data_IF_306666493611
#
_entry.id   IF_306666493611
#
_cell.length_a   1.000
_cell.length_b   1.000
_cell.length_c   1.000
_cell.angle_alpha   90.00
_cell.angle_beta   90.00
_cell.angle_gamma   90.00
#
_symmetry.space_group_name_H-M   'P 1'
#
loop_
_entity.id
_entity.type
_entity.pdbx_description
1 polymer ?
#
# COMPACT_ATOMS: atom_id res chain seq x y z
N UNK A 1 5.34 39.21 -71.41
CA UNK A 1 4.94 38.95 -69.95
C UNK A 1 4.94 37.53 -69.55
N UNK A 2 5.33 37.02 -68.58
CA UNK A 2 5.02 35.71 -67.60
C UNK A 2 6.95 35.28 -67.91
N UNK A 3 7.28 34.65 -66.54
CA UNK A 3 8.29 33.93 -65.90
C UNK A 3 9.70 34.76 -65.74
N UNK A 4 9.94 35.41 -64.51
CA UNK A 4 10.95 35.05 -63.76
C UNK A 4 10.83 35.66 -62.59
N UNK A 5 10.47 35.40 -61.32
CA UNK A 5 10.56 35.80 -59.68
C UNK A 5 10.44 34.84 -58.61
N UNK A 6 11.38 33.82 -58.87
CA UNK A 6 11.43 32.59 -57.94
C UNK A 6 12.83 32.83 -57.18
N UNK A 7 13.41 33.39 -56.65
CA UNK A 7 14.46 33.59 -55.63
C UNK A 7 14.43 34.61 -54.68
N UNK A 8 15.30 34.61 -52.91
CA UNK A 8 15.00 36.02 -52.33
C UNK A 8 13.39 36.19 -51.37
N UNK A 9 13.45 35.03 -51.04
CA UNK A 9 12.93 35.25 -49.49
C UNK A 9 12.91 33.94 -48.81
N UNK A 10 14.50 33.41 -48.36
CA UNK A 10 14.41 32.03 -47.75
C UNK A 10 15.49 32.32 -46.56
N UNK A 11 16.51 33.29 -46.49
CA UNK A 11 17.47 33.87 -45.10
C UNK A 11 16.98 35.35 -44.64
N UNK A 12 15.97 34.49 -43.35
CA UNK A 12 16.56 34.88 -42.12
C UNK A 12 15.08 34.91 -40.81
N UNK A 13 15.17 33.63 -40.70
CA UNK A 13 14.50 33.96 -39.03
C UNK A 13 15.51 33.06 -38.23
N UNK A 14 16.04 33.57 -37.62
CA UNK A 14 16.96 32.46 -36.28
C UNK A 14 15.94 31.27 -35.83
N UNK A 15 16.26 30.50 -36.02
CA UNK A 15 15.68 29.49 -34.80
C UNK A 15 15.82 29.93 -33.22
N UNK A 16 15.06 30.71 -32.99
CA UNK A 16 14.98 30.44 -31.76
C UNK A 16 14.07 28.46 -30.81
N UNK A 17 15.03 28.24 -30.86
CA UNK A 17 14.75 27.07 -30.22
C UNK A 17 14.38 27.65 -28.85
N UNK A 18 13.11 27.54 -28.24
CA UNK A 18 12.72 28.22 -26.92
C UNK A 18 13.04 25.75 -26.57
N UNK A 19 13.80 26.03 -25.98
CA UNK A 19 14.06 24.61 -25.07
C UNK A 19 12.67 24.45 -24.33
N UNK A 20 11.38 23.99 -24.66
CA UNK A 20 10.52 23.50 -23.99
C UNK A 20 10.70 23.11 -22.84
N UNK A 21 11.23 23.97 -21.58
CA UNK A 21 11.14 23.74 -20.24
C UNK A 21 9.73 23.17 -20.39
N UNK A 22 9.52 21.83 -19.54
CA UNK A 22 8.32 20.93 -19.27
C UNK A 22 8.15 22.09 -18.06
N UNK A 23 7.00 23.03 -18.51
CA UNK A 23 6.54 23.35 -17.12
C UNK A 23 5.68 22.25 -16.15
N UNK A 24 6.26 22.36 -14.87
CA UNK A 24 6.27 21.23 -13.93
C UNK A 24 4.71 21.82 -13.58
N UNK A 25 3.70 21.66 -14.19
CA UNK A 25 2.47 21.94 -13.58
C UNK A 25 1.84 21.33 -12.22
N UNK A 26 1.90 21.97 -11.34
CA UNK A 26 2.05 21.85 -10.15
C UNK A 26 0.37 21.26 -9.92
N UNK A 27 -0.09 19.93 -9.67
CA UNK A 27 -1.77 19.97 -9.67
C UNK A 27 -2.10 20.26 -8.69
N UNK A 28 -3.57 20.58 -8.56
CA UNK A 28 -4.55 21.05 -7.39
C UNK A 28 -4.46 20.15 -6.32
N UNK A 29 -4.50 18.37 -7.14
CA UNK A 29 -4.51 17.52 -6.21
C UNK A 29 -3.72 16.45 -6.70
N UNK A 30 -2.98 15.54 -5.71
CA UNK A 30 -2.70 14.58 -5.71
C UNK A 30 -2.93 13.13 -5.34
N UNK A 31 -2.82 12.38 -5.90
CA UNK A 31 -2.87 10.99 -5.47
C UNK A 31 -2.37 10.05 -4.82
N UNK A 32 -2.02 9.60 -3.49
CA UNK A 32 -1.08 9.49 -2.77
C UNK A 32 -1.44 8.08 -2.49
N UNK A 33 -0.58 6.89 -2.97
CA UNK A 33 -0.92 5.28 -2.26
C UNK A 33 0.23 5.30 -1.37
N UNK A 34 -0.22 4.10 -0.45
CA UNK A 34 0.48 3.62 1.06
C UNK A 34 0.15 2.37 1.15
N UNK A 35 0.41 1.82 1.83
CA UNK A 35 0.09 0.33 2.66
C UNK A 35 -1.36 0.22 3.33
N UNK A 36 -1.64 -0.74 3.32
CA UNK A 36 -3.08 -1.00 4.37
C UNK A 36 -2.52 -1.52 5.67
N UNK A 37 -1.46 -2.14 6.07
CA UNK A 37 -1.44 -2.37 7.98
C UNK A 37 0.03 -2.37 8.00
N UNK A 38 0.89 -1.27 8.43
CA UNK A 38 1.74 -0.94 9.10
C UNK A 38 2.26 -0.06 10.09
N UNK A 39 1.77 -0.31 11.35
CA UNK A 39 2.13 0.57 12.51
C UNK A 39 3.17 0.65 12.86
N UNK A 40 3.62 1.65 13.40
CA UNK A 40 2.95 3.05 13.75
C UNK A 40 3.05 4.15 12.05
N UNK A 41 4.12 3.65 11.30
CA UNK A 41 3.23 4.31 9.87
C UNK A 41 2.14 4.72 9.35
N UNK A 42 1.85 3.33 8.54
CA UNK A 42 0.02 3.74 8.46
C UNK A 42 -0.49 2.23 8.81
N UNK A 43 -1.77 2.66 9.36
CA UNK A 43 -2.64 1.29 9.93
C UNK A 43 -4.06 2.47 10.46
N UNK A 44 -4.70 1.36 10.61
CA UNK A 44 -6.52 1.87 10.94
C UNK A 44 -6.62 2.24 12.49
N UNK A 45 -7.04 2.72 13.00
CA UNK A 45 -7.14 3.34 14.69
C UNK A 45 -8.61 2.46 15.13
N UNK A 46 -8.74 2.83 15.85
CA UNK A 46 -10.17 2.08 16.48
C UNK A 46 -11.69 2.66 15.62
N UNK A 47 -11.51 3.80 14.92
CA UNK A 47 -12.77 4.29 14.13
C UNK A 47 -12.69 3.86 12.44
N UNK A 48 -11.52 2.69 12.20
CA UNK A 48 -11.15 2.74 10.95
C UNK A 48 -10.76 3.46 9.82
N UNK A 49 -10.26 4.73 10.73
CA UNK A 49 -9.41 6.03 10.13
C UNK A 49 -7.79 5.76 9.88
N UNK A 50 -7.52 5.51 8.86
CA UNK A 50 -6.03 5.28 8.65
C UNK A 50 -5.19 6.68 9.00
N UNK A 51 -4.33 6.00 9.86
CA UNK A 51 -3.51 6.96 10.78
C UNK A 51 -1.81 6.46 10.88
N UNK A 52 -0.77 6.97 11.38
CA UNK A 52 0.67 6.94 11.49
C UNK A 52 1.30 7.49 11.34
N UNK A 53 2.53 7.31 11.37
CA UNK A 53 3.73 8.57 10.76
C UNK A 53 3.87 9.08 9.81
N UNK A 54 3.31 8.61 8.51
CA UNK A 54 3.20 8.74 7.10
C UNK A 54 2.25 9.08 7.27
N UNK A 55 1.18 8.80 7.06
CA UNK A 55 -0.33 9.87 7.22
C UNK A 55 -0.57 10.91 8.00
N UNK A 56 -0.08 11.53 8.92
CA UNK A 56 0.17 12.46 9.73
C UNK A 56 1.51 13.34 8.83
N UNK A 57 2.65 12.55 8.66
CA UNK A 57 3.38 13.04 7.87
C UNK A 57 3.06 13.78 6.48
N UNK A 58 2.46 13.00 5.52
CA UNK A 58 2.26 13.61 4.03
C UNK A 58 0.76 14.56 4.19
N UNK A 59 0.16 14.56 5.31
CA UNK A 59 -0.82 15.63 5.77
C UNK A 59 0.15 16.57 6.13
N UNK A 60 0.56 16.79 6.99
CA UNK A 60 1.35 17.89 7.15
C UNK A 60 1.91 18.71 5.99
N UNK A 61 2.34 17.57 5.10
CA UNK A 61 3.35 18.54 4.30
C UNK A 61 2.62 18.94 2.92
N UNK A 62 1.41 18.52 2.31
CA UNK A 62 0.59 18.99 2.24
C UNK A 62 -0.02 20.11 2.15
N UNK A 63 -0.27 20.60 3.83
CA UNK A 63 -1.43 21.58 4.33
C UNK A 63 0.37 22.44 4.57
N UNK A 64 1.17 22.36 4.74
CA UNK A 64 2.79 23.07 4.40
C UNK A 64 2.93 23.67 3.28
N UNK A 65 2.47 22.69 2.06
CA UNK A 65 3.08 23.52 0.48
C UNK A 65 1.89 23.65 0.36
N UNK A 66 0.35 23.60 0.67
CA UNK A 66 -0.72 24.55 -0.01
C UNK A 66 -0.93 23.38 -1.22
N UNK A 67 -0.77 22.17 -1.28
CA UNK A 67 -1.48 21.22 -2.33
C UNK A 67 -2.88 19.96 -1.56
N UNK A 68 -3.69 19.49 -2.26
CA UNK A 68 -4.36 18.80 -1.74
C UNK A 68 -3.89 17.21 -2.54
N UNK A 69 -4.53 16.32 -1.45
CA UNK A 69 -3.88 15.08 -1.76
C UNK A 69 -5.30 13.98 -1.28
N UNK A 70 -5.08 13.03 -2.15
CA UNK A 70 -6.51 11.84 -1.91
C UNK A 70 -5.15 10.54 -1.60
N UNK A 71 -5.58 9.84 -0.32
CA UNK A 71 -4.69 8.99 0.01
C UNK A 71 -5.47 7.41 -0.06
N UNK A 72 -4.61 6.39 -0.86
CA UNK A 72 -5.48 5.10 -0.92
C UNK A 72 -4.55 4.17 -0.14
N UNK A 73 -5.05 3.32 0.01
CA UNK A 73 -4.40 2.31 1.12
C UNK A 73 -4.44 0.71 0.89
N UNK A 74 -4.27 0.45 -0.71
CA UNK A 74 -4.43 -0.89 -1.65
C UNK A 74 -3.41 -1.97 -1.06
N UNK A 75 -2.27 -1.73 -0.10
CA UNK A 75 -1.30 -2.30 0.69
C UNK A 75 -0.13 -2.22 0.00
N UNK A 76 1.14 -2.30 0.06
CA UNK A 76 2.55 -2.33 -0.07
C UNK A 76 2.75 -2.56 -1.61
N UNK A 77 2.55 -3.57 -2.22
CA UNK A 77 2.53 -4.05 -2.90
C UNK A 77 1.74 -3.33 -4.77
N UNK A 78 0.41 -3.45 -4.07
CA UNK A 78 -0.70 -2.68 -4.98
C UNK A 78 -0.13 -1.45 -5.06
N UNK A 79 0.91 -0.55 -4.15
CA UNK A 79 1.23 0.54 -4.42
C UNK A 79 2.27 1.16 -5.13
N UNK A 80 2.99 0.14 -4.64
CA UNK A 80 4.15 0.13 -5.77
C UNK A 80 3.66 -0.39 -7.36
N UNK A 81 2.57 -0.96 -7.45
CA UNK A 81 1.86 -1.26 -8.80
C UNK A 81 1.03 -0.03 -9.19
N UNK A 82 0.56 0.73 -8.61
CA UNK A 82 -0.23 1.56 -8.60
C UNK A 82 0.53 2.96 -9.19
N UNK A 83 1.52 3.28 -8.44
CA UNK A 83 2.51 4.50 -8.52
C UNK A 83 3.23 3.77 -9.87
N UNK A 84 3.84 2.99 -10.66
CA UNK A 84 4.59 2.21 -11.96
C UNK A 84 3.63 2.86 -12.69
N UNK A 85 2.07 1.88 -12.85
CA UNK A 85 0.99 2.30 -13.34
C UNK A 85 0.67 3.65 -13.73
N UNK A 86 0.68 4.73 -13.27
CA UNK A 86 0.70 6.17 -13.24
C UNK A 86 -0.64 6.21 -12.76
N UNK A 87 -1.56 5.22 -11.81
CA UNK A 87 -2.53 5.42 -10.96
C UNK A 87 -2.62 6.45 -9.78
N UNK A 88 -1.07 6.28 -9.03
CA UNK A 88 -1.23 7.50 -8.14
C UNK A 88 0.11 7.50 -8.37
N UNK A 89 0.53 8.75 -7.80
CA UNK A 89 1.32 10.23 -8.26
C UNK A 89 2.48 10.08 -7.44
N UNK A 90 2.43 9.26 -6.56
CA UNK A 90 3.38 9.03 -5.11
C UNK A 90 3.50 8.01 -4.25
N UNK A 91 4.21 7.64 -3.83
CA UNK A 91 3.88 6.78 -2.50
C UNK A 91 4.48 6.79 -1.36
N UNK A 92 4.21 6.56 0.26
CA UNK A 92 4.61 6.79 1.24
C UNK A 92 4.27 5.85 2.21
N UNK A 93 4.97 4.95 2.61
CA UNK A 93 4.90 3.83 2.73
C UNK A 93 5.68 2.63 3.35
N UNK A 94 6.48 3.74 3.97
CA UNK A 94 7.89 3.09 5.13
C UNK A 94 9.38 2.75 3.53
N UNK A 95 9.04 3.16 3.02
CA UNK A 95 9.46 2.46 1.28
C UNK A 95 10.86 3.02 1.76
N UNK A 96 12.04 1.80 1.68
CA UNK A 96 13.32 1.42 1.97
C UNK A 96 14.03 2.32 0.61
N UNK A 97 14.93 3.25 0.70
CA UNK A 97 15.78 3.67 -0.42
C UNK A 97 16.74 2.69 -1.08
N UNK A 98 16.35 1.89 -2.05
CA UNK A 98 17.32 0.78 -2.88
C UNK A 98 17.91 0.95 -3.95
N UNK A 99 19.20 0.57 -4.73
CA UNK A 99 19.25 0.89 -5.59
C UNK A 99 18.55 0.00 -6.69
N UNK A 100 17.66 -1.12 -6.74
CA UNK A 100 17.11 -1.82 -7.08
C UNK A 100 15.54 -0.79 -7.79
N UNK A 101 15.29 0.09 -6.62
CA UNK A 101 14.16 1.04 -6.64
C UNK A 101 14.43 2.45 -7.56
N UNK A 102 15.88 2.69 -6.81
CA UNK A 102 16.11 3.76 -7.72
C UNK A 102 16.17 3.66 -9.31
N UNK A 103 16.10 2.70 -10.24
CA UNK A 103 15.41 2.08 -10.99
C UNK A 103 14.31 2.19 -11.49
N UNK A 104 13.46 2.58 -11.11
CA UNK A 104 12.07 2.57 -11.26
C UNK A 104 11.44 3.98 -10.35
N UNK A 105 12.13 4.31 -9.48
CA UNK A 105 11.69 5.67 -8.86
C UNK A 105 12.48 6.93 -8.02
N UNK A 106 11.82 8.17 -8.31
CA UNK A 106 12.68 9.26 -7.82
C UNK A 106 12.41 9.34 -6.63
N UNK A 107 12.99 9.30 -5.57
CA UNK A 107 12.98 9.19 -4.15
C UNK A 107 12.85 10.76 -3.63
N UNK A 108 12.62 10.90 -2.48
CA UNK A 108 12.38 12.27 -1.32
C UNK A 108 13.74 12.55 -0.43
N UNK A 109 14.08 13.53 -0.32
CA UNK A 109 15.20 13.85 1.15
C UNK A 109 14.51 12.48 2.03
N UNK A 110 15.45 11.72 2.76
CA UNK A 110 14.70 10.63 3.94
C UNK A 110 14.39 11.55 5.14
N UNK A 111 12.97 10.59 5.40
CA UNK A 111 11.90 11.76 6.55
C UNK A 111 12.74 10.34 7.70
N UNK A 112 12.90 9.26 7.80
CA UNK A 112 13.61 8.05 8.69
C UNK A 112 14.35 7.84 8.39
N UNK A 113 15.49 7.02 9.14
CA UNK A 113 16.36 5.77 9.25
C UNK A 113 15.56 4.74 9.93
N UNK A 114 15.59 3.57 9.10
CA UNK A 114 15.38 2.45 9.68
C UNK A 114 16.31 1.43 10.17
N UNK A 115 16.22 1.58 11.26
CA UNK A 115 16.98 0.18 12.01
C UNK A 115 15.88 -0.94 12.15
N UNK A 116 16.91 -2.20 11.48
CA UNK A 116 16.13 -3.20 11.88
C UNK A 116 16.65 -4.02 12.74
N UNK A 117 15.57 -4.58 13.73
CA UNK A 117 15.87 -5.12 15.04
C UNK A 117 15.35 -6.68 15.13
N UNK A 118 16.02 -7.62 16.10
CA UNK A 118 15.04 -8.80 16.76
C UNK A 118 14.36 -8.69 17.51
N UNK A 119 12.95 -9.25 17.24
CA UNK A 119 12.18 -9.54 18.08
C UNK A 119 11.49 -10.97 18.76
N UNK A 120 11.84 -11.18 20.17
CA UNK A 120 11.40 -12.59 20.24
C UNK A 120 10.74 -12.01 21.51
N UNK A 121 9.56 -13.45 22.24
CA UNK A 121 8.80 -13.60 23.09
C UNK A 121 9.80 -13.33 24.23
N UNK A 122 8.74 -12.52 25.04
CA UNK A 122 9.84 -12.06 26.56
C UNK A 122 10.40 -13.50 27.15
N UNK A 123 9.39 -14.85 27.10
CA UNK A 123 10.08 -16.05 27.45
C UNK A 123 10.84 -16.38 26.91
N UNK A 124 11.86 -15.98 25.37
CA UNK A 124 12.59 -16.76 24.77
C UNK A 124 14.27 -16.65 25.56
N UNK A 125 15.10 -17.29 25.22
CA UNK A 125 16.49 -17.63 25.74
C UNK A 125 17.35 -16.77 24.64
N UNK A 126 17.21 -16.49 23.55
CA UNK A 126 17.39 -15.76 22.43
C UNK A 126 17.95 -14.71 23.20
N UNK A 127 19.23 -14.41 22.92
CA UNK A 127 19.80 -12.71 23.39
C UNK A 127 21.45 -12.62 22.23
N UNK A 128 21.38 -13.56 21.04
CA UNK A 128 22.46 -13.17 20.36
C UNK A 128 21.56 -13.49 19.04
N UNK A 129 22.87 -12.67 18.01
CA UNK A 129 22.49 -13.39 16.30
C UNK A 129 22.98 -15.24 16.46
N UNK A 130 23.97 -15.43 17.13
CA UNK A 130 24.56 -16.50 17.33
C UNK A 130 23.66 -17.82 18.15
N UNK A 131 22.12 -17.18 18.76
CA UNK A 131 21.67 -18.26 19.33
C UNK A 131 20.52 -18.77 18.33
N UNK A 132 19.92 -17.67 16.99
CA UNK A 132 19.30 -18.19 16.03
C UNK A 132 19.81 -19.33 15.40
N UNK A 133 21.24 -20.31 15.41
CA UNK A 133 21.25 -20.95 14.91
C UNK A 133 20.19 -22.21 15.11
N UNK A 134 19.85 -22.74 13.92
CA UNK A 134 18.88 -23.60 13.21
C UNK A 134 17.68 -23.54 13.73
N UNK A 135 17.38 -22.04 14.30
CA UNK A 135 16.05 -21.49 14.33
C UNK A 135 15.47 -20.62 13.12
N UNK A 136 13.99 -20.58 13.65
CA UNK A 136 13.21 -19.62 12.33
C UNK A 136 12.99 -18.41 12.49
N UNK A 137 13.28 -17.22 11.42
CA UNK A 137 13.42 -16.12 11.73
C UNK A 137 12.28 -15.82 10.80
N UNK A 138 11.33 -15.26 11.19
CA UNK A 138 9.98 -14.59 10.37
C UNK A 138 10.29 -13.04 9.84
N UNK A 139 10.08 -13.00 8.61
CA UNK A 139 10.34 -11.34 7.84
C UNK A 139 9.74 -10.95 6.87
N UNK A 140 8.89 -9.63 6.93
CA UNK A 140 7.93 -9.36 5.32
C UNK A 140 8.98 -9.63 4.53
N UNK A 141 8.50 -9.84 2.99
CA UNK A 141 9.24 -10.07 1.49
C UNK A 141 9.14 -8.37 1.29
N UNK A 142 10.63 -8.56 0.41
CA UNK A 142 10.76 -6.86 0.12
C UNK A 142 10.99 -5.90 0.91
N UNK A 143 11.36 -6.67 2.13
CA UNK A 143 11.91 -5.53 3.70
C UNK A 143 13.79 -5.03 3.21
N UNK A 144 13.91 -4.63 3.66
CA UNK A 144 15.55 -4.25 3.92
C UNK A 144 15.75 -5.30 5.46
N UNK A 145 15.25 -5.45 5.85
CA UNK A 145 15.04 -6.65 7.02
C UNK A 145 15.54 -7.63 6.51
N UNK A 146 14.51 -8.38 5.44
CA UNK A 146 14.92 -9.69 4.79
C UNK A 146 16.11 -9.42 4.11
N UNK A 147 16.51 -8.43 3.21
CA UNK A 147 18.08 -8.22 3.17
C UNK A 147 18.77 -8.40 4.05
N UNK A 148 19.03 -7.88 5.30
CA UNK A 148 19.55 -8.03 6.02
C UNK A 148 19.91 -9.53 6.94
N UNK A 149 18.63 -10.20 6.88
CA UNK A 149 18.90 -11.62 7.66
C UNK A 149 19.30 -12.38 6.38
N UNK A 150 18.95 -12.02 4.93
CA UNK A 150 19.67 -12.83 3.68
C UNK A 150 21.08 -12.98 3.56
N UNK A 151 21.76 -11.69 3.61
CA UNK A 151 23.15 -11.51 3.54
C UNK A 151 23.51 -12.13 4.78
N UNK A 152 23.08 -12.18 5.98
CA UNK A 152 23.86 -12.40 7.59
C UNK A 152 23.39 -14.20 7.54
N UNK A 153 22.60 -15.01 6.62
CA UNK A 153 21.94 -16.38 6.92
C UNK A 153 23.54 -17.18 7.33
N UNK A 154 24.56 -17.07 6.25
CA UNK A 154 25.58 -18.27 6.44
C UNK A 154 26.34 -17.94 7.20
N UNK A 155 25.96 -16.48 7.98
CA UNK A 155 26.97 -16.75 9.29
C UNK A 155 26.46 -16.80 10.35
N UNK A 156 25.00 -17.04 10.86
CA UNK A 156 24.71 -17.53 12.01
C UNK A 156 23.68 -18.78 11.99
N UNK A 157 23.27 -19.11 10.56
CA UNK A 157 22.62 -20.63 10.57
C UNK A 157 21.48 -20.48 10.76
N UNK A 158 20.50 -19.35 10.65
CA UNK A 158 19.32 -19.59 10.64
C UNK A 158 18.40 -20.04 9.99
N UNK A 159 17.10 -20.27 9.63
CA UNK A 159 16.22 -20.46 8.46
C UNK A 159 15.25 -18.74 8.53
N UNK A 160 14.68 -18.92 7.10
CA UNK A 160 13.78 -17.53 6.99
C UNK A 160 12.44 -17.99 6.51
N UNK A 161 11.49 -17.36 7.17
CA UNK A 161 10.48 -17.41 6.60
C UNK A 161 9.54 -16.18 6.30
N UNK A 162 9.48 -16.06 4.76
CA UNK A 162 9.07 -14.58 4.27
C UNK A 162 7.54 -14.71 5.20
N UNK A 163 6.81 -13.59 5.26
CA UNK A 163 5.37 -13.25 5.11
C UNK A 163 4.94 -11.78 4.04
N UNK A 164 3.55 -11.90 3.82
CA UNK A 164 2.86 -11.01 2.79
C UNK A 164 2.94 -9.57 3.73
N UNK A 165 2.59 -9.94 4.93
CA UNK A 165 1.98 -8.89 5.89
C UNK A 165 2.38 -9.21 6.94
N UNK A 166 2.41 -7.89 8.10
CA UNK A 166 2.87 -8.25 9.53
C UNK A 166 2.55 -8.56 10.71
N UNK A 167 0.84 -8.77 10.33
CA UNK A 167 -0.14 -9.51 11.13
C UNK A 167 0.09 -11.00 11.24
N UNK A 168 0.44 -11.71 10.11
CA UNK A 168 0.50 -13.04 9.50
C UNK A 168 2.14 -13.61 10.27
N UNK A 169 3.10 -12.54 10.07
CA UNK A 169 3.94 -12.69 11.10
C UNK A 169 4.05 -12.91 12.38
N UNK A 170 3.44 -12.05 13.36
CA UNK A 170 3.44 -11.69 14.66
C UNK A 170 2.57 -12.91 15.35
N UNK A 171 1.44 -13.08 14.59
CA UNK A 171 0.51 -14.48 14.85
C UNK A 171 1.74 -15.98 14.61
N UNK A 172 2.61 -15.92 13.81
CA UNK A 172 3.52 -17.33 13.29
C UNK A 172 4.72 -17.18 14.94
N UNK A 173 4.81 -15.81 15.16
CA UNK A 173 5.48 -15.66 16.70
C UNK A 173 5.14 -16.02 17.82
N UNK A 174 3.49 -15.97 17.87
CA UNK A 174 3.20 -16.30 19.15
C UNK A 174 2.40 -17.55 19.22
N UNK A 175 1.93 -17.94 18.11
CA UNK A 175 1.81 -19.96 17.95
C UNK A 175 3.17 -20.16 17.82
N UNK A 176 4.30 -19.74 17.62
CA UNK A 176 5.53 -20.60 18.03
C UNK A 176 6.02 -21.25 16.75
N UNK A 177 5.45 -20.94 15.53
CA UNK A 177 5.60 -21.27 14.16
C UNK A 177 7.05 -20.71 13.64
N UNK A 178 7.57 -19.85 14.47
CA UNK A 178 8.75 -19.49 13.94
C UNK A 178 9.12 -18.85 15.49
N UNK A 179 10.16 -18.56 15.87
CA UNK A 179 11.67 -18.62 16.99
C UNK A 179 11.43 -16.54 17.38
N UNK A 180 11.69 -16.29 16.25
CA UNK A 180 12.05 -14.95 16.18
C UNK A 180 11.64 -13.93 15.08
N UNK A 181 11.25 -12.54 14.69
CA UNK A 181 10.72 -11.92 13.91
C UNK A 181 12.02 -10.81 13.56
N UNK A 182 12.51 -10.49 12.54
CA UNK A 182 13.38 -9.11 12.44
C UNK A 182 12.16 -8.31 11.18
N UNK A 183 12.17 -6.94 12.03
CA UNK A 183 10.86 -5.78 11.87
C UNK A 183 11.81 -4.53 11.70
N UNK A 184 11.28 -3.52 11.36
CA UNK A 184 12.07 -1.99 11.50
C UNK A 184 11.69 -1.99 13.27
N UNK A 185 12.40 -1.50 13.35
CA UNK A 185 12.95 -0.74 15.35
C UNK A 185 11.83 -0.09 15.75
N UNK A 186 11.29 0.82 14.86
CA UNK A 186 9.76 1.48 15.39
C UNK A 186 8.24 0.42 15.46
N UNK A 187 8.56 -0.48 14.65
CA UNK A 187 7.36 -1.36 14.23
C UNK A 187 7.15 -2.25 15.84
N UNK A 188 8.03 -2.56 16.46
CA UNK A 188 8.40 -3.49 17.07
C UNK A 188 8.26 -3.33 18.14
N UNK A 189 8.59 -1.58 18.55
CA UNK A 189 8.72 -1.31 20.19
C UNK A 189 7.48 -0.46 19.75
N UNK A 190 6.26 0.05 18.93
CA UNK A 190 5.43 0.21 18.92
C UNK A 190 4.50 -0.73 19.31
N UNK A 191 4.72 -2.27 18.64
CA UNK A 191 4.23 -3.37 19.12
C UNK A 191 3.94 -3.51 20.54
N UNK A 192 5.45 -3.74 21.07
CA UNK A 192 5.57 -3.92 22.27
C UNK A 192 4.84 -3.11 23.19
N UNK A 193 4.76 -1.71 22.91
CA UNK A 193 4.04 -0.58 23.55
C UNK A 193 2.59 -0.92 23.62
N UNK A 194 1.86 -1.23 22.89
CA UNK A 194 0.74 -1.44 22.48
C UNK A 194 0.30 -3.23 23.55
N UNK A 195 1.23 -3.87 24.11
CA UNK A 195 1.01 -4.27 24.94
C UNK A 195 1.64 -6.43 24.74
N UNK A 196 2.05 -6.20 23.51
CA UNK A 196 2.49 -7.41 22.73
C UNK A 196 3.81 -8.04 24.08
N UNK A 197 3.60 -9.43 24.33
CA UNK A 197 4.59 -9.73 25.14
C UNK A 197 6.16 -10.23 24.22
N UNK A 198 6.58 -9.63 24.04
CA UNK A 198 7.70 -9.45 23.42
C UNK A 198 9.11 -8.63 23.71
N UNK A 199 10.42 -8.76 23.25
CA UNK A 199 11.46 -8.07 23.87
C UNK A 199 12.41 -8.13 22.51
N UNK A 200 13.46 -7.24 22.83
CA UNK A 200 14.42 -6.48 21.70
C UNK A 200 15.97 -7.01 22.32
N UNK A 201 16.20 -8.24 22.42
CA UNK A 201 17.41 -8.23 23.01
C UNK A 201 18.94 -8.13 22.31
N UNK A 202 18.83 -7.74 21.27
CA UNK A 202 19.84 -7.27 20.14
C UNK A 202 19.34 -5.40 19.84
N UNK A 203 20.59 -4.69 19.87
CA UNK A 203 20.35 -3.10 19.51
C UNK A 203 19.80 -3.29 18.03
N UNK A 204 19.39 -2.30 17.63
CA UNK A 204 18.99 -2.38 16.50
C UNK A 204 20.45 -1.65 15.50
N UNK A 205 20.12 -2.36 14.46
CA UNK A 205 21.34 -2.22 13.26
C UNK A 205 20.55 -1.42 12.08
N UNK A 206 21.01 -0.42 11.64
CA UNK A 206 20.51 0.29 10.35
C UNK A 206 20.94 -0.11 9.55
N UNK A 207 19.68 0.08 8.60
CA UNK A 207 19.32 -0.83 7.28
C UNK A 207 19.28 0.26 6.10
N UNK A 208 19.17 1.31 6.44
CA UNK A 208 19.06 2.30 5.19
C UNK A 208 17.78 3.33 5.49
N UNK A 209 17.41 4.11 4.56
CA UNK A 209 16.72 5.10 4.33
C UNK A 209 15.33 5.07 3.88
N UNK A 210 14.66 5.46 4.77
CA UNK A 210 13.01 5.38 4.35
C UNK A 210 12.87 6.64 3.63
N UNK A 211 12.14 7.07 2.29
CA UNK A 211 11.66 8.08 1.85
C UNK A 211 10.22 8.12 0.85
N UNK A 212 10.10 9.17 0.70
CA UNK A 212 9.11 8.78 -0.23
C UNK A 212 9.16 8.99 -1.57
N UNK A 213 8.19 8.56 -2.29
CA UNK A 213 8.65 8.70 -4.02
C UNK A 213 8.05 8.42 -5.27
N UNK A 214 8.13 8.71 -6.18
CA UNK A 214 7.40 8.60 -7.55
C UNK A 214 8.09 7.84 -8.13
N UNK A 215 7.05 7.55 -9.16
CA UNK A 215 7.55 6.95 -10.94
C UNK A 215 8.53 8.02 -11.05
N UNK A 216 9.37 7.42 -11.15
CA UNK A 216 10.99 7.66 -12.20
C UNK A 216 10.69 8.15 -13.46
N UNK A 217 11.19 10.38 -13.29
CA UNK A 217 10.69 10.97 -14.46
C UNK A 217 9.97 11.71 -14.28
N UNK A 218 9.01 11.10 -13.60
CA UNK A 218 7.46 11.57 -12.89
C UNK A 218 7.32 12.60 -11.63
N UNK A 219 6.43 13.79 -11.77
CA UNK A 219 6.33 14.71 -10.75
C UNK A 219 7.16 15.55 -10.02
N UNK A 220 8.85 15.77 -10.89
CA UNK A 220 9.25 16.32 -9.60
C UNK A 220 9.06 17.64 -8.69
N UNK A 221 7.99 17.98 -9.27
CA UNK A 221 7.52 19.16 -8.24
C UNK A 221 7.16 18.56 -6.48
N UNK A 222 6.38 17.36 -6.81
CA UNK A 222 5.62 16.47 -5.64
C UNK A 222 7.22 16.50 -4.80
N UNK A 223 8.12 15.93 -5.48
CA UNK A 223 9.16 15.75 -4.89
C UNK A 223 9.98 16.84 -4.12
N UNK A 224 9.78 18.16 -4.50
CA UNK A 224 10.39 19.30 -4.36
C UNK A 224 9.56 19.87 -3.15
N UNK A 225 8.59 19.63 -3.47
CA UNK A 225 7.38 20.01 -2.02
C UNK A 225 7.60 19.47 -0.87
N UNK A 226 7.83 18.21 -1.50
CA UNK A 226 7.96 17.05 0.03
C UNK A 226 8.97 17.25 0.79
N UNK A 227 10.21 18.00 -0.34
CA UNK A 227 11.82 18.02 0.27
C UNK A 227 11.61 19.31 1.25
N UNK A 228 10.66 20.09 0.61
CA UNK A 228 10.65 21.49 1.10
C UNK A 228 9.81 21.50 2.75
N UNK A 229 8.72 20.98 2.38
CA UNK A 229 7.81 20.79 3.39
C UNK A 229 8.31 20.10 4.47
N UNK A 230 8.76 18.53 4.60
CA UNK A 230 9.80 18.01 5.32
C UNK A 230 10.90 18.95 6.18
N UNK A 231 11.53 19.90 5.34
CA UNK A 231 12.69 20.58 6.03
C UNK A 231 11.92 21.68 6.84
N UNK A 232 10.51 22.08 6.55
CA UNK A 232 10.22 23.17 7.23
C UNK A 232 9.41 22.93 8.79
N UNK A 233 8.40 21.62 8.73
CA UNK A 233 8.32 20.14 9.40
C UNK A 233 9.47 20.29 10.59
N UNK A 234 10.64 19.77 9.96
CA UNK A 234 11.70 19.54 11.03
C UNK A 234 12.09 20.97 12.08
N UNK A 235 12.34 21.94 10.56
CA UNK A 235 12.72 23.36 11.79
C UNK A 235 11.64 23.88 12.63
N UNK A 236 10.33 23.53 12.00
CA UNK A 236 9.17 24.10 13.50
C UNK A 236 8.95 23.37 14.48
N UNK A 237 9.57 22.00 14.52
CA UNK A 237 8.93 20.55 15.30
C UNK A 237 8.15 19.96 15.33
N UNK A 238 6.98 20.06 13.99
CA UNK A 238 5.84 19.56 13.82
C UNK A 238 6.46 17.89 13.91
N UNK A 239 7.18 17.84 12.88
CA UNK A 239 8.04 16.64 12.29
C UNK A 239 8.22 15.71 13.91
N UNK A 240 8.79 16.09 14.88
CA UNK A 240 9.00 15.59 15.45
C UNK A 240 8.17 14.81 16.63
N UNK A 241 7.04 15.65 16.90
CA UNK A 241 6.07 15.87 16.92
C UNK A 241 5.22 14.57 16.66
N UNK A 242 5.13 14.33 15.75
CA UNK A 242 4.40 13.63 14.69
C UNK A 242 5.41 12.03 14.82
N UNK A 243 6.79 11.84 15.00
CA UNK A 243 7.39 11.13 15.70
C UNK A 243 6.95 10.99 17.31
N UNK A 244 7.46 11.69 18.27
CA UNK A 244 6.81 11.38 19.73
C UNK A 244 5.68 10.87 19.68
N UNK A 245 4.45 11.06 18.56
CA UNK A 245 3.17 10.49 19.16
C UNK A 245 2.80 9.15 18.91
N UNK A 246 3.92 8.55 18.29
CA UNK A 246 3.81 7.02 18.16
C UNK A 246 4.96 6.06 18.38
N UNK A 247 6.21 6.94 18.58
CA UNK A 247 7.03 6.10 18.98
C UNK A 247 7.60 6.67 20.56
N UNK A 248 7.47 7.65 21.23
CA UNK A 248 7.41 7.88 22.76
C UNK A 248 7.30 6.95 23.65
N UNK A 249 8.26 6.51 23.96
CA UNK A 249 8.18 4.75 25.17
C UNK A 249 7.28 5.39 26.42
N UNK A 250 6.07 5.04 26.76
CA UNK A 250 4.98 6.13 27.47
C UNK A 250 3.60 6.69 27.19
N UNK A 251 3.85 6.82 25.52
CA UNK A 251 2.03 7.25 24.77
C UNK A 251 1.66 5.97 24.62
N UNK A 252 1.23 5.17 25.87
CA UNK A 252 0.28 3.98 26.26
C UNK A 252 -0.81 5.63 25.49
N UNK A 253 -1.18 5.36 24.38
CA UNK A 253 -2.92 5.48 23.78
C UNK A 253 -3.34 4.99 24.59
N UNK A 254 -4.07 5.16 25.49
CA UNK A 254 -5.27 4.92 26.18
C UNK A 254 -6.19 4.03 25.49
N UNK A 255 -6.19 2.73 24.26
CA UNK A 255 -6.41 1.74 24.43
C UNK A 255 -6.56 1.03 25.26
N UNK A 256 -7.69 0.86 26.17
CA UNK A 256 -7.50 0.23 27.47
C UNK A 256 -7.96 -1.40 27.39
N UNK A 257 -6.71 -1.94 26.24
CA UNK A 257 -6.77 -3.20 26.26
C UNK A 257 -6.61 -4.31 27.53
N UNK A 258 -8.01 -3.63 27.95
CA UNK A 258 -8.40 -5.03 29.49
C UNK A 258 -7.86 -6.32 29.34
N UNK A 259 -7.76 -6.94 28.45
CA UNK A 259 -8.01 -8.52 27.51
C UNK A 259 -6.75 -8.72 27.19
N UNK A 260 -6.39 -9.95 27.26
CA UNK A 260 -4.59 -10.26 27.06
C UNK A 260 -5.14 -10.95 25.54
N UNK A 261 -4.90 -10.03 24.57
CA UNK A 261 -4.70 -10.25 23.19
C UNK A 261 -3.74 -11.56 22.68
N UNK A 262 -2.87 -12.22 23.58
CA UNK A 262 -1.99 -13.57 23.35
C UNK A 262 -2.77 -14.35 23.65
N UNK A 263 -4.32 -14.31 23.73
CA UNK A 263 -5.24 -15.39 23.50
C UNK A 263 -6.31 -15.11 22.49
N UNK A 264 -6.96 -15.89 21.69
CA UNK A 264 -7.82 -16.47 20.55
C UNK A 264 -9.29 -15.47 21.28
N UNK A 265 -9.62 -15.79 22.59
CA UNK A 265 -10.52 -14.72 23.86
C UNK A 265 -9.97 -13.58 23.68
N UNK A 266 -8.69 -12.87 23.39
CA UNK A 266 -8.72 -11.61 23.83
C UNK A 266 -8.65 -10.98 22.75
N UNK A 267 -8.27 -11.79 21.68
CA UNK A 267 -8.44 -11.42 20.10
C UNK A 267 -9.70 -10.97 19.78
N UNK A 268 -10.50 -12.02 19.65
CA UNK A 268 -12.05 -12.06 19.74
C UNK A 268 -12.94 -10.94 20.39
N UNK A 269 -12.27 -10.62 21.84
CA UNK A 269 -13.28 -10.02 22.37
C UNK A 269 -12.69 -7.56 22.24
N UNK A 270 -11.55 -8.15 22.22
CA UNK A 270 -10.80 -6.80 21.53
C UNK A 270 -11.44 -5.74 19.93
N UNK A 271 -11.42 -7.15 19.03
CA UNK A 271 -12.02 -6.63 17.60
C UNK A 271 -13.45 -7.38 17.35
N UNK A 272 -14.35 -7.75 18.20
CA UNK A 272 -15.54 -8.01 18.44
C UNK A 272 -16.19 -7.00 16.96
N UNK A 273 -16.27 -5.78 17.28
CA UNK A 273 -16.71 -4.47 16.39
C UNK A 273 -16.62 -4.88 14.71
N UNK A 274 -15.41 -5.18 14.81
CA UNK A 274 -14.60 -5.01 13.51
C UNK A 274 -14.80 -6.52 12.71
N UNK A 275 -14.53 -7.74 13.87
CA UNK A 275 -15.29 -8.76 12.91
C UNK A 275 -16.95 -8.79 12.89
N UNK A 276 -17.64 -8.39 13.34
CA UNK A 276 -19.15 -8.36 13.28
C UNK A 276 -19.40 -7.07 12.07
N UNK A 277 -18.47 -6.11 11.59
CA UNK A 277 -18.66 -5.17 10.66
C UNK A 277 -18.49 -5.73 9.45
N UNK A 278 -17.04 -6.48 9.27
CA UNK A 278 -16.66 -7.40 8.40
C UNK A 278 -17.39 -8.72 7.72
N UNK A 279 -18.08 -9.88 9.04
CA UNK A 279 -19.22 -9.76 8.81
C UNK A 279 -20.36 -10.16 8.09
N UNK A 280 -21.23 -8.67 8.87
CA UNK A 280 -22.09 -7.74 7.94
C UNK A 280 -21.88 -7.75 6.66
N UNK A 281 -20.76 -7.07 5.95
CA UNK A 281 -20.43 -6.55 4.93
C UNK A 281 -20.40 -7.90 3.97
N UNK A 282 -19.67 -8.91 4.51
CA UNK A 282 -19.75 -10.43 3.84
C UNK A 282 -21.11 -10.99 3.31
N UNK A 283 -21.94 -11.21 4.58
CA UNK A 283 -23.40 -11.48 4.62
C UNK A 283 -24.03 -10.32 3.89
N UNK A 284 -24.07 -8.79 3.77
CA UNK A 284 -24.28 -8.18 2.27
C UNK A 284 -24.39 -8.55 1.11
N UNK A 285 -22.43 -8.79 0.58
CA UNK A 285 -22.41 -8.99 -0.37
C UNK A 285 -22.73 -10.57 -1.27
N UNK A 286 -23.01 -11.64 -0.03
CA UNK A 286 -23.50 -12.97 -0.30
C UNK A 286 -24.83 -12.42 -0.99
N UNK A 287 -25.46 -11.98 0.01
CA UNK A 287 -27.20 -11.44 -0.46
C UNK A 287 -27.39 -10.78 -1.67
N UNK A 288 -26.89 -9.91 -1.45
CA UNK A 288 -26.63 -9.00 -2.76
C UNK A 288 -26.76 -9.61 -3.87
N UNK A 289 -25.12 -10.18 -3.74
CA UNK A 289 -24.87 -10.62 -5.82
C UNK A 289 -25.38 -11.57 -5.68
N UNK A 290 -26.46 -13.03 -4.46
CA UNK A 290 -26.64 -13.88 -4.85
C UNK A 290 -28.10 -13.47 -5.60
N UNK A 291 -29.08 -12.87 -4.88
CA UNK A 291 -30.41 -11.93 -5.73
C UNK A 291 -30.15 -11.24 -6.88
N UNK A 292 -29.01 -10.81 -7.28
CA UNK A 292 -28.76 -10.40 -9.07
C UNK A 292 -28.28 -11.61 -9.63
N UNK A 293 -27.49 -12.58 -9.21
CA UNK A 293 -26.74 -13.84 -9.84
C UNK A 293 -28.50 -14.65 -10.22
N UNK A 294 -29.77 -14.54 -9.59
CA UNK A 294 -31.04 -15.67 -9.76
C UNK A 294 -31.35 -14.80 -11.18
N UNK A 295 -31.81 -12.79 -10.58
CA UNK A 295 -32.72 -12.92 -11.88
C UNK A 295 -31.78 -12.51 -13.04
N UNK A 296 -30.06 -12.37 -13.01
CA UNK A 296 -29.14 -12.86 -14.29
C UNK A 296 -29.39 -14.41 -14.87
N UNK A 297 -29.38 -15.22 -13.71
CA UNK A 297 -29.43 -16.50 -14.37
C UNK A 297 -30.93 -16.95 -14.70
N UNK A 298 -31.99 -16.18 -14.43
CA UNK A 298 -32.70 -16.66 -15.34
C UNK A 298 -33.36 -16.19 -16.47
N UNK A 299 -33.02 -14.73 -16.81
CA UNK A 299 -33.31 -13.96 -18.07
C UNK A 299 -32.15 -14.78 -18.71
N UNK A 300 -30.89 -15.45 -18.61
CA UNK A 300 -29.99 -15.54 -19.53
C UNK A 300 -30.69 -16.91 -19.73
N UNK A 301 -31.57 -17.40 -18.70
CA UNK A 301 -31.76 -19.13 -19.10
C UNK A 301 -33.30 -19.29 -20.17
N UNK A 302 -34.40 -18.03 -19.87
CA UNK A 302 -35.14 -17.70 -20.78
C UNK A 302 -34.70 -17.46 -21.87
N UNK A 303 -33.35 -16.81 -22.40
CA UNK A 303 -33.18 -16.64 -23.69
C UNK A 303 -32.03 -17.86 -24.32
N UNK A 304 -31.82 -18.31 -23.37
CA UNK A 304 -31.00 -19.99 -24.00
C UNK A 304 -32.24 -20.98 -24.78
N UNK A 305 -33.35 -20.96 -23.97
CA UNK A 305 -34.43 -21.68 -24.62
C UNK A 305 -35.64 -20.92 -25.59
N UNK A 306 -35.17 -19.57 -25.95
CA UNK A 306 -36.44 -18.68 -26.82
C UNK A 306 -36.26 -19.15 -28.27
N UNK A 307 -37.56 -18.77 -28.69
CA UNK A 307 -37.35 -18.94 -29.97
C UNK A 307 -36.62 -18.48 -31.53
N UNK A 308 -36.27 -17.01 -30.62
CA UNK A 308 -35.26 -16.46 -31.14
C UNK A 308 -33.97 -16.50 -31.50
N UNK A 309 -33.58 -17.00 -32.28
CA UNK A 309 -32.09 -17.30 -32.83
C UNK A 309 -31.35 -16.38 -32.12
N UNK A 310 -31.28 -14.91 -32.23
CA UNK A 310 -30.65 -13.63 -31.53
C UNK A 310 -30.56 -14.04 -30.18
N UNK A 311 -32.02 -14.11 -28.89
CA UNK A 311 -31.38 -14.28 -27.96
C UNK A 311 -30.82 -15.46 -27.23
N UNK A 312 -30.84 -16.84 -27.66
CA UNK A 312 -30.22 -17.72 -27.63
C UNK A 312 -28.82 -17.39 -27.80
N UNK A 313 -27.94 -16.47 -29.12
CA UNK A 313 -26.91 -16.76 -29.36
C UNK A 313 -25.94 -15.44 -28.14
N UNK A 314 -27.13 -14.67 -28.18
CA UNK A 314 -26.57 -13.76 -26.59
C UNK A 314 -26.09 -14.46 -25.43
N UNK A 315 -26.94 -15.77 -25.19
CA UNK A 315 -27.03 -16.18 -24.32
C UNK A 315 -25.73 -17.29 -24.17
N UNK A 316 -25.34 -18.36 -25.24
CA UNK A 316 -24.63 -18.62 -25.44
C UNK A 316 -22.99 -18.25 -24.70
N UNK A 317 -22.89 -16.76 -25.78
CA UNK A 317 -21.70 -15.76 -26.05
C UNK A 317 -21.53 -15.47 -24.50
N UNK A 318 -22.55 -15.44 -23.42
CA UNK A 318 -22.55 -14.67 -21.70
C UNK A 318 -22.06 -16.07 -21.14
N UNK A 319 -23.21 -17.27 -21.12
CA UNK A 319 -22.33 -18.29 -20.45
C UNK A 319 -21.20 -18.58 -20.77
N UNK A 320 -20.68 -19.14 -22.20
CA UNK A 320 -19.00 -19.02 -22.47
C UNK A 320 -17.98 -18.22 -22.21
N UNK A 321 -18.50 -17.02 -22.16
CA UNK A 321 -17.61 -16.39 -21.58
C UNK A 321 -17.63 -16.02 -20.01
N UNK A 322 -18.14 -15.89 -19.25
CA UNK A 322 -17.94 -15.92 -17.76
C UNK A 322 -18.06 -17.24 -17.34
N UNK A 323 -18.41 -18.67 -17.83
CA UNK A 323 -17.43 -19.12 -17.04
C UNK A 323 -16.23 -19.94 -17.96
N UNK A 324 -15.73 -19.32 -19.04
CA UNK A 324 -14.45 -19.62 -19.47
C UNK A 324 -13.37 -18.49 -18.96
N UNK A 325 -13.80 -17.39 -18.26
CA UNK A 325 -12.63 -16.99 -17.78
C UNK A 325 -12.46 -17.15 -15.99
N UNK A 326 -10.95 -17.64 -15.86
CA UNK A 326 -10.81 -17.93 -14.54
C UNK A 326 -11.09 -16.60 -13.45
N UNK A 327 -12.25 -16.50 -12.36
CA UNK A 327 -12.71 -15.68 -11.30
C UNK A 327 -12.16 -14.53 -11.18
N UNK A 328 -10.61 -15.04 -10.74
CA UNK A 328 -9.54 -13.84 -10.64
C UNK A 328 -9.21 -13.12 -11.63
N UNK A 329 -9.50 -13.38 -13.08
CA UNK A 329 -9.40 -12.81 -13.82
C UNK A 329 -10.16 -11.76 -14.30
N UNK A 330 -11.62 -12.45 -14.00
CA UNK A 330 -12.85 -11.59 -14.06
C UNK A 330 -13.16 -10.96 -12.91
N UNK A 331 -12.70 -10.97 -11.87
CA UNK A 331 -12.32 -10.25 -10.22
C UNK A 331 -11.71 -9.18 -10.67
N UNK A 332 -9.98 -9.11 -11.06
CA UNK A 332 -9.49 -8.34 -11.55
C UNK A 332 -9.62 -7.20 -12.56
N UNK A 333 -10.19 -7.37 -13.68
CA UNK A 333 -10.89 -6.89 -14.68
C UNK A 333 -12.30 -5.99 -13.86
N UNK A 334 -13.13 -6.66 -13.09
CA UNK A 334 -14.41 -5.74 -12.43
C UNK A 334 -13.67 -4.65 -11.15
N UNK A 335 -12.73 -5.01 -10.77
CA UNK A 335 -12.02 -3.98 -9.77
C UNK A 335 -10.87 -3.42 -10.38
N UNK A 336 -10.74 -3.60 -11.48
CA UNK A 336 -8.98 -2.59 -11.97
C UNK A 336 -9.80 -1.87 -13.49
N UNK A 337 -10.03 -2.94 -14.29
CA UNK A 337 -10.47 -3.16 -15.71
C UNK A 337 -11.60 -2.37 -16.13
N UNK A 338 -12.41 -2.11 -15.28
CA UNK A 338 -13.45 -1.03 -15.97
C UNK A 338 -13.71 0.34 -15.16
N UNK A 339 -13.20 0.13 -13.82
CA UNK A 339 -12.56 1.65 -13.42
C UNK A 339 -11.51 2.29 -14.28
N UNK A 340 -10.58 1.74 -14.71
CA UNK A 340 -9.67 2.63 -15.38
C UNK A 340 -10.33 2.62 -16.68
N UNK A 341 -11.33 1.47 -17.36
CA UNK A 341 -11.58 2.15 -18.61
C UNK A 341 -12.50 3.35 -18.65
N UNK A 342 -13.29 3.40 -17.56
CA UNK A 342 -14.69 4.14 -17.41
C UNK A 342 -13.53 5.54 -17.49
N UNK A 343 -12.70 5.73 -16.81
CA UNK A 343 -11.90 7.22 -16.37
C UNK A 343 -10.86 7.34 -17.24
N UNK A 344 -10.36 6.42 -18.44
CA UNK A 344 -10.02 6.69 -19.64
C UNK A 344 -10.75 7.39 -20.70
N UNK A 345 -12.46 7.01 -20.33
CA UNK A 345 -13.23 7.49 -21.92
C UNK A 345 -13.90 9.24 -21.07
N UNK A 346 -14.28 9.35 -19.77
CA UNK A 346 -14.80 10.14 -19.39
C UNK A 346 -14.09 11.10 -18.65
N UNK A 347 -12.73 10.49 -18.72
CA UNK A 347 -11.84 11.99 -17.48
C UNK A 347 -12.42 11.89 -16.34
N UNK A 348 -13.11 10.98 -15.47
CA UNK A 348 -13.81 11.22 -14.33
C UNK A 348 -13.13 9.57 -13.64
N UNK A 349 -13.03 9.58 -12.34
CA UNK A 349 -12.93 8.38 -11.65
C UNK A 349 -14.12 7.61 -11.74
N UNK A 350 -13.88 6.42 -11.86
CA UNK A 350 -15.26 5.86 -11.40
C UNK A 350 -15.83 5.87 -10.88
N UNK A 351 -17.01 5.70 -10.71
CA UNK A 351 -18.65 5.70 -9.44
C UNK A 351 -18.42 4.25 -9.06
N UNK A 352 -17.60 3.35 -9.28
CA UNK A 352 -17.73 1.45 -8.82
C UNK A 352 -16.66 1.47 -7.96
N UNK A 353 -17.23 1.70 -6.86
CA UNK A 353 -16.72 1.49 -5.41
C UNK A 353 -16.25 -0.58 -5.11
N UNK A 354 -15.23 -0.70 -4.35
CA UNK A 354 -14.69 -2.04 -3.74
C UNK A 354 -16.44 -2.66 -3.67
N UNK A 355 -17.16 -2.12 -3.11
CA UNK A 355 -18.43 -3.03 -2.34
C UNK A 355 -19.08 -3.57 -3.68
N UNK A 356 -19.36 -2.62 -4.71
CA UNK A 356 -19.89 -2.48 -6.10
C UNK A 356 -19.38 -3.15 -6.78
N UNK A 357 -17.73 -3.17 -7.04
CA UNK A 357 -17.19 -4.44 -7.85
C UNK A 357 -17.22 -5.87 -7.01
N UNK A 358 -17.14 -5.78 -5.45
CA UNK A 358 -17.26 -7.01 -5.27
C UNK A 358 -18.85 -7.76 -5.70
N UNK A 359 -19.65 -7.04 -5.57
CA UNK A 359 -21.37 -7.22 -5.49
C UNK A 359 -21.20 -7.75 -7.22
N UNK A 360 -20.49 -7.29 -8.20
CA UNK A 360 -21.04 -7.71 -9.34
C UNK A 360 -19.98 -8.80 -10.07
N UNK A 361 -18.51 -9.00 -9.36
CA UNK A 361 -18.16 -10.07 -9.76
C UNK A 361 -18.61 -11.69 -9.18
N UNK A 362 -19.42 -11.34 -7.71
CA UNK A 362 -20.13 -12.14 -7.10
C UNK A 362 -21.44 -12.87 -7.49
N UNK A 363 -21.87 -11.97 -8.31
CA UNK A 363 -23.02 -12.11 -9.58
C UNK A 363 -23.07 -12.77 -10.64
N UNK A 364 -21.97 -12.82 -11.26
CA UNK A 364 -21.55 -13.21 -12.99
C UNK A 364 -20.88 -14.65 -12.45
#
# INVERSE_FOLDING_TARGET
>A
MKKKILACLLILFPIFSLGIAKADTVKSKYIIASDSSFAPFVFQNSNNEYTGIDMDLIKAIAKDQGFEIEITNPGFDAAISAVQAGQADGIIAGMSVTDARKATFDFSDSYYTANTILGVKESSTIASYEDLKDKTVGVKNGTASQTFLTENQSKYGYKIKTFSDGSSMYDSLNTGAIDAVMDDEPVLKYSISQGQKLKTPIAGTPIGETAFAVKKGSNPELIQMFNKGLANLKANGEFQKILDKYLASGAATTSTSTVDETTIWGLLQNNYKQLLSGLGITLALALISFAIAIVIGIIFGMFSVSPYKSLRLISEIFVDVIRGIPLMILAAFIFWGIPNFIESITGQQSPINDFVAGTIALSL
#
